data_IF_136161977486
#
_entry.id   IF_136161977486
#
_cell.length_a   1.000
_cell.length_b   1.000
_cell.length_c   1.000
_cell.angle_alpha   90.00
_cell.angle_beta   90.00
_cell.angle_gamma   90.00
#
_symmetry.space_group_name_H-M   'P 1'
#
loop_
_entity.id
_entity.type
_entity.pdbx_description
1 polymer ?
#
# COMPACT_ATOMS: atom_id res chain seq x y z
N UNK A 1 -8.62 10.27 8.83
CA UNK A 1 -7.71 9.42 8.52
C UNK A 1 -6.66 8.85 9.57
N UNK A 2 -6.67 9.46 10.69
CA UNK A 2 -5.98 8.98 12.23
C UNK A 2 -6.36 7.91 12.68
N UNK A 3 -7.45 7.59 12.46
CA UNK A 3 -8.01 6.17 13.24
C UNK A 3 -7.81 4.57 11.98
N UNK A 4 -7.48 5.25 11.00
CA UNK A 4 -7.76 3.96 9.86
C UNK A 4 -6.31 3.36 9.96
N UNK A 5 -5.44 4.39 10.08
CA UNK A 5 -4.19 4.28 9.57
C UNK A 5 -3.66 3.43 11.57
N UNK A 6 -4.09 3.95 12.57
CA UNK A 6 -4.24 2.73 13.74
C UNK A 6 -4.42 1.64 13.42
N UNK A 7 -5.89 1.15 12.82
CA UNK A 7 -6.48 -0.21 12.56
C UNK A 7 -5.70 -0.93 12.02
N UNK A 8 -4.92 -0.23 10.88
CA UNK A 8 -3.77 -1.23 10.15
C UNK A 8 -2.72 -1.32 10.75
N UNK A 9 -2.34 -0.29 11.46
CA UNK A 9 -1.28 -1.04 12.79
C UNK A 9 -1.46 -1.92 13.43
N UNK A 10 -2.81 -1.90 14.46
CA UNK A 10 -3.15 -2.50 15.09
C UNK A 10 -3.46 -4.29 14.14
N UNK A 11 -4.07 -4.19 13.29
CA UNK A 11 -3.86 -5.60 12.45
C UNK A 11 -2.83 -6.12 12.20
N UNK A 12 -2.06 -5.39 12.13
CA UNK A 12 -0.41 -5.58 11.78
C UNK A 12 0.03 -6.69 10.71
N UNK A 13 -0.77 -6.44 9.71
CA UNK A 13 -0.34 -7.59 8.88
C UNK A 13 0.21 -6.53 7.97
N UNK A 14 1.62 -6.45 7.23
CA UNK A 14 2.73 -6.27 7.16
C UNK A 14 2.41 -6.03 5.33
N UNK A 15 1.79 -7.11 4.66
CA UNK A 15 1.48 -6.98 3.31
C UNK A 15 0.54 -5.73 3.21
N UNK A 16 -0.80 -5.96 4.11
CA UNK A 16 -1.92 -5.29 3.58
C UNK A 16 -1.03 -3.43 4.25
N UNK A 17 -0.59 -3.32 5.36
CA UNK A 17 0.20 -2.16 5.39
C UNK A 17 1.05 -1.44 3.78
N UNK A 18 1.99 -2.02 3.57
CA UNK A 18 2.64 -1.80 2.34
C UNK A 18 1.65 -1.39 1.20
N UNK A 19 0.84 -2.09 1.05
CA UNK A 19 -0.51 -1.54 -0.16
C UNK A 19 -1.33 -0.48 0.11
N UNK A 20 -1.75 -0.25 1.27
CA UNK A 20 -2.43 0.96 1.89
C UNK A 20 -1.41 2.07 1.97
N UNK A 21 -0.13 1.57 2.28
CA UNK A 21 1.01 2.83 2.53
C UNK A 21 1.09 3.43 1.16
N UNK A 22 1.14 2.78 0.25
CA UNK A 22 1.40 3.17 -1.37
C UNK A 22 0.35 3.46 -1.97
N UNK A 23 -1.20 3.08 -1.45
CA UNK A 23 -2.29 3.26 -2.24
C UNK A 23 -2.85 4.86 -1.46
N UNK A 24 -2.51 5.22 -0.06
CA UNK A 24 -2.43 6.27 0.62
C UNK A 24 -1.70 7.90 -0.23
N UNK A 25 -0.25 7.06 -0.56
CA UNK A 25 0.54 8.47 -1.29
C UNK A 25 -0.42 8.53 -2.30
N UNK A 26 -0.47 7.72 -3.70
CA UNK A 26 -1.23 8.19 -4.79
C UNK A 26 -2.79 8.85 -4.42
N UNK A 27 -3.08 8.53 -2.86
CA UNK A 27 -4.33 9.42 -3.08
C UNK A 27 -3.66 10.78 -2.11
N UNK A 28 -2.75 11.41 -2.24
CA UNK A 28 -2.66 12.85 -1.52
C UNK A 28 -1.73 12.72 -0.31
N UNK A 29 -2.13 11.71 0.30
CA UNK A 29 -2.27 11.24 1.62
C UNK A 29 -0.83 11.06 2.55
N UNK A 30 -0.85 11.33 3.59
CA UNK A 30 0.77 11.14 4.25
C UNK A 30 0.75 10.09 4.89
N UNK A 31 1.18 9.01 5.12
CA UNK A 31 1.47 7.46 5.39
C UNK A 31 2.82 7.56 5.97
N UNK A 32 3.95 8.30 6.57
CA UNK A 32 4.95 8.47 6.92
C UNK A 32 4.87 7.16 7.79
N UNK A 33 4.44 7.05 8.68
CA UNK A 33 4.33 6.71 9.62
C UNK A 33 4.02 4.75 10.05
N UNK A 34 3.49 4.29 8.86
CA UNK A 34 3.04 3.29 8.02
C UNK A 34 4.61 2.59 7.51
N UNK A 35 5.73 3.72 7.41
CA UNK A 35 6.87 2.39 6.74
C UNK A 35 7.49 1.75 7.76
N UNK A 36 7.46 1.90 9.29
CA UNK A 36 7.99 1.43 10.30
C UNK A 36 7.34 0.01 10.26
N UNK A 37 6.19 -0.37 9.87
CA UNK A 37 5.52 -1.51 9.70
C UNK A 37 4.96 -2.26 8.22
N UNK A 38 5.97 -2.01 7.53
CA UNK A 38 5.67 -2.56 6.19
C UNK A 38 6.05 -3.90 5.97
N UNK A 39 5.95 -4.02 4.97
CA UNK A 39 6.69 -5.65 4.88
C UNK A 39 7.94 -5.45 4.07
N UNK A 40 9.07 -6.41 4.74
CA UNK A 40 10.63 -6.74 4.47
C UNK A 40 11.04 -6.93 2.84
N UNK A 41 10.00 -7.80 2.41
CA UNK A 41 9.84 -8.58 1.03
C UNK A 41 8.88 -7.48 0.43
N UNK A 42 8.99 -7.74 -1.56
CA UNK A 42 8.26 -6.97 -2.10
C UNK A 42 6.99 -7.96 -2.35
N UNK A 43 5.75 -7.30 -2.52
CA UNK A 43 4.53 -7.91 -2.59
C UNK A 43 3.98 -6.92 -3.55
N UNK A 44 2.84 -8.23 -4.08
CA UNK A 44 1.62 -7.62 -5.38
C UNK A 44 0.70 -6.58 -4.97
N UNK A 45 0.98 -5.40 -5.31
CA UNK A 45 -0.09 -4.31 -5.67
C UNK A 45 -1.53 -5.44 -5.39
N UNK A 46 -2.14 -5.90 -6.62
CA UNK A 46 -2.71 -6.83 -6.91
C UNK A 46 -2.75 -8.42 -6.76
N UNK A 47 -2.85 -8.51 -5.35
CA UNK A 47 -2.54 -10.34 -5.33
C UNK A 47 -3.40 -11.89 -6.21
N UNK A 48 -4.52 -10.81 -7.42
CA UNK A 48 -5.18 -11.94 -7.91
C UNK A 48 -4.39 -11.66 -9.66
N UNK A 49 -3.37 -10.69 -9.64
CA UNK A 49 -2.45 -10.34 -11.13
C UNK A 49 -1.07 -11.46 -10.88
N UNK A 50 -0.57 -11.63 -12.04
CA UNK A 50 1.12 -12.24 -12.27
C UNK A 50 1.84 -10.80 -11.73
N UNK A 51 3.09 -11.35 -11.41
CA UNK A 51 4.21 -11.18 -10.81
C UNK A 51 5.12 -10.41 -11.27
N UNK A 52 4.28 -9.07 -12.58
CA UNK A 52 4.90 -8.42 -12.90
C UNK A 52 4.30 -7.10 -13.40
N UNK A 53 5.13 -6.44 -12.72
CA UNK A 53 4.81 -4.79 -12.91
C UNK A 53 6.45 -3.99 -12.64
N UNK A 54 5.96 -2.43 -12.24
CA UNK A 54 6.99 -1.72 -11.40
C UNK A 54 7.33 -1.88 -10.08
N UNK A 55 8.31 -1.73 -9.68
CA UNK A 55 9.17 -1.90 -8.39
C UNK A 55 9.03 -0.30 -7.30
N UNK A 56 8.02 -0.65 -6.80
CA UNK A 56 8.13 0.85 -5.79
C UNK A 56 8.38 0.57 -4.46
N UNK A 57 9.67 1.03 -4.35
CA UNK A 57 10.70 0.42 -3.26
C UNK A 57 10.39 1.09 -1.96
N UNK A 58 10.48 2.09 -2.00
CA UNK A 58 9.46 2.80 -0.95
C UNK A 58 8.58 2.09 0.05
N UNK A 59 7.67 1.35 -0.24
CA UNK A 59 6.51 0.31 -0.07
C UNK A 59 6.91 -0.99 -0.06
N UNK A 60 7.45 -1.49 -0.40
CA UNK A 60 8.17 -3.29 -1.43
C UNK A 60 6.86 -3.25 -2.01
N UNK A 61 6.23 -2.40 -3.04
CA UNK A 61 4.86 -2.99 -3.63
C UNK A 61 5.43 -3.31 -5.21
N UNK A 62 4.78 -4.34 -5.68
CA UNK A 62 4.84 -4.71 -7.09
C UNK A 62 4.06 -4.08 -7.63
N UNK A 63 3.83 -2.87 -8.47
CA UNK A 63 2.45 -2.43 -9.23
C UNK A 63 2.69 -2.97 -10.31
N UNK A 64 1.64 -3.87 -10.13
CA UNK A 64 1.18 -5.14 -11.26
C UNK A 64 -0.72 -4.80 -11.81
N UNK A 65 -1.13 -3.23 -11.30
CA UNK A 65 -2.42 -2.95 -11.44
C UNK A 65 -2.33 -1.16 -11.58
N UNK A 66 -2.72 -0.86 -12.51
CA UNK A 66 -2.93 0.48 -12.97
C UNK A 66 -4.20 1.14 -11.53
N UNK A 67 -3.62 2.01 -11.20
CA UNK A 67 -5.05 2.37 -9.90
C UNK A 67 -5.53 3.47 -10.88
N UNK A 68 -7.13 3.05 -11.45
CA UNK A 68 -7.70 4.12 -11.52
C UNK A 68 -8.16 4.44 -11.04
N UNK A 69 -8.42 6.31 -10.54
CA UNK A 69 -8.86 7.19 -9.44
C UNK A 69 -10.35 7.12 -9.89
N UNK A 70 -11.23 6.27 -9.54
CA UNK A 70 -12.74 6.75 -9.97
C UNK A 70 -13.25 7.66 -8.97
N UNK A 71 -13.73 8.89 -8.88
CA UNK A 71 -14.73 9.89 -8.05
C UNK A 71 -15.33 8.87 -7.43
N UNK A 72 -15.21 8.72 -6.19
CA UNK A 72 -16.34 8.03 -5.72
C UNK A 72 -17.34 9.80 -5.67
N UNK A 73 -18.29 9.56 -6.24
CA UNK A 73 -19.36 10.34 -6.27
C UNK A 73 -20.84 9.53 -5.49
#
# INVERSE_FOLDING_TARGET
MKKFINYLIIFGNKSMISRAGYLLEEFGTNSEILQKYKSKTYIKLNPEKENFGEYNKRWNIIINEKIKIKEIK
#
